data_IF_688707977542
#
_entry.id   IF_688707977542
#
_cell.length_a   1.000
_cell.length_b   1.000
_cell.length_c   1.000
_cell.angle_alpha   90.00
_cell.angle_beta   90.00
_cell.angle_gamma   90.00
#
_symmetry.space_group_name_H-M   'P 1'
#
loop_
_entity.id
_entity.type
_entity.pdbx_description
1 polymer ?
#
# COMPACT_ATOMS: atom_id res chain seq x y z
N UNK A 1 -18.20 -4.66 10.48
CA UNK A 1 -18.97 -4.13 11.25
C UNK A 1 -17.80 -3.21 11.78
N UNK A 2 -17.28 -1.64 11.51
CA UNK A 2 -16.16 -1.24 11.83
C UNK A 2 -17.14 -0.26 12.78
N UNK A 3 -16.49 -0.20 14.16
CA UNK A 3 -17.20 0.86 15.00
C UNK A 3 -16.59 2.54 14.89
N UNK A 4 -17.74 3.19 15.21
CA UNK A 4 -17.89 4.67 14.65
C UNK A 4 -16.53 5.23 15.28
N UNK A 5 -15.73 4.73 16.10
CA UNK A 5 -14.96 5.79 16.44
C UNK A 5 -13.55 5.18 17.23
N UNK A 6 -13.33 4.64 15.90
CA UNK A 6 -11.71 4.02 15.99
C UNK A 6 -10.76 5.59 16.06
N UNK A 7 -9.59 5.70 16.56
CA UNK A 7 -9.28 6.91 16.24
C UNK A 7 -8.03 6.88 14.95
N UNK A 8 -8.42 7.70 14.34
CA UNK A 8 -7.61 8.38 13.01
C UNK A 8 -6.64 8.43 13.31
N UNK A 9 -5.60 6.94 13.67
CA UNK A 9 -4.14 7.51 13.75
C UNK A 9 -3.46 8.47 13.16
N UNK A 10 -3.37 9.56 13.78
CA UNK A 10 -2.86 11.32 12.73
C UNK A 10 -1.55 10.18 11.99
N UNK A 11 -1.84 10.40 10.44
CA UNK A 11 -1.04 9.67 9.93
C UNK A 11 0.72 11.04 9.85
N UNK A 12 1.21 10.89 11.29
CA UNK A 12 2.58 11.43 10.73
C UNK A 12 3.24 11.21 10.18
N UNK A 13 4.67 12.24 9.78
CA UNK A 13 5.57 11.47 9.23
C UNK A 13 6.60 10.18 9.73
N UNK A 14 6.57 10.81 11.10
CA UNK A 14 7.74 9.95 11.92
C UNK A 14 6.47 8.66 12.15
N UNK A 15 4.95 8.41 12.11
CA UNK A 15 4.76 7.37 12.14
C UNK A 15 4.56 5.97 11.14
N UNK A 16 4.98 7.19 9.65
CA UNK A 16 4.38 6.49 8.66
C UNK A 16 5.90 5.73 8.23
N UNK A 17 7.01 6.38 8.72
CA UNK A 17 8.51 5.54 8.59
C UNK A 17 9.28 5.07 9.57
N UNK A 18 8.22 4.81 10.71
CA UNK A 18 8.49 3.90 11.41
C UNK A 18 8.09 2.46 11.28
N UNK A 19 6.43 2.82 10.39
CA UNK A 19 5.57 1.57 10.15
C UNK A 19 6.38 1.12 8.83
N UNK A 20 6.66 1.74 7.40
CA UNK A 20 7.48 0.97 6.36
C UNK A 20 8.51 0.64 6.52
N UNK A 21 9.47 1.25 7.42
CA UNK A 21 10.98 0.14 8.24
C UNK A 21 10.10 -0.87 8.32
N UNK A 22 9.48 -1.32 9.27
CA UNK A 22 8.93 -2.40 9.68
C UNK A 22 8.00 -3.42 8.93
N UNK A 23 7.91 -2.74 7.58
CA UNK A 23 7.06 -3.37 6.40
C UNK A 23 5.53 -3.15 6.79
N UNK A 24 5.32 -2.33 7.25
CA UNK A 24 3.48 -2.18 7.35
C UNK A 24 3.30 -0.84 6.79
N UNK A 25 1.73 -0.66 6.28
CA UNK A 25 1.71 0.49 5.80
C UNK A 25 0.29 0.42 5.67
N UNK A 26 -0.30 1.81 5.62
CA UNK A 26 -1.54 2.23 5.76
C UNK A 26 -2.70 1.95 4.61
N UNK A 27 -3.08 1.17 4.67
CA UNK A 27 -4.74 1.12 3.44
C UNK A 27 -5.84 1.42 3.93
N UNK A 28 -6.83 1.54 2.99
CA UNK A 28 -8.21 1.36 3.74
C UNK A 28 -8.54 -0.20 2.97
N UNK A 29 -9.81 -0.64 3.32
CA UNK A 29 -10.23 -2.21 3.40
C UNK A 29 -10.68 -2.11 1.56
N UNK A 30 -11.47 -1.09 1.12
CA UNK A 30 -11.90 -0.79 -0.16
C UNK A 30 -11.57 0.59 -0.15
N UNK A 31 -12.47 1.00 -1.68
CA UNK A 31 -12.40 2.15 -2.37
C UNK A 31 -13.01 3.37 -1.74
N UNK A 32 -14.18 2.85 -1.51
CA UNK A 32 -14.96 3.65 -0.46
C UNK A 32 -15.74 3.72 1.04
N UNK A 33 -14.20 2.85 1.47
CA UNK A 33 -13.93 2.70 3.02
C UNK A 33 -13.75 4.21 3.54
N UNK A 34 -13.97 4.82 4.64
CA UNK A 34 -13.43 5.75 5.16
C UNK A 34 -12.37 5.48 6.39
N UNK A 35 -12.34 4.64 6.69
CA UNK A 35 -11.30 4.07 7.20
C UNK A 35 -9.94 3.44 6.66
N UNK A 36 -8.80 3.60 8.01
CA UNK A 36 -7.26 3.55 7.70
C UNK A 36 -6.84 2.43 8.22
N UNK A 37 -6.60 1.79 7.74
CA UNK A 37 -5.75 0.25 8.57
C UNK A 37 -3.92 0.26 8.36
N UNK A 38 -3.34 -0.32 9.39
CA UNK A 38 -2.36 -0.57 9.08
C UNK A 38 -2.17 -2.29 8.52
N UNK A 39 -1.40 -2.29 7.42
CA UNK A 39 -1.66 -3.87 6.76
C UNK A 39 -0.19 -4.10 7.00
N UNK A 40 -0.37 -5.64 7.28
CA UNK A 40 1.21 -6.55 7.53
C UNK A 40 1.07 -7.49 6.54
N UNK A 41 1.12 -7.65 5.23
CA UNK A 41 1.05 -8.97 4.37
C UNK A 41 1.70 -10.28 4.81
N UNK A 42 1.12 -11.31 4.83
CA UNK A 42 1.88 -12.82 5.29
C UNK A 42 2.57 -13.01 4.14
N UNK A 43 2.20 -12.26 2.64
CA UNK A 43 2.47 -12.72 1.72
C UNK A 43 3.14 -11.09 0.51
N UNK A 44 4.18 -10.64 0.77
CA UNK A 44 4.36 -9.55 0.03
C UNK A 44 4.84 -9.78 -1.56
N UNK A 45 3.66 -8.60 -2.47
CA UNK A 45 4.02 -8.77 -3.59
C UNK A 45 5.48 -7.42 -3.59
N UNK A 46 6.21 -8.33 -4.81
CA UNK A 46 7.64 -7.45 -4.91
C UNK A 46 8.20 -7.15 -6.14
N UNK A 47 8.37 -6.35 -6.66
CA UNK A 47 8.83 -5.91 -8.09
C UNK A 47 10.03 -5.88 -8.75
N UNK A 48 10.38 -6.88 -9.02
CA UNK A 48 12.57 -6.69 -9.33
C UNK A 48 12.45 -5.61 -10.58
N UNK A 49 13.09 -4.42 -10.02
CA UNK A 49 13.43 -3.16 -10.80
C UNK A 49 14.12 -3.48 -12.10
N UNK A 50 15.09 -4.77 -11.99
CA UNK A 50 15.90 -4.63 -13.27
C UNK A 50 15.43 -5.79 -13.92
N UNK A 51 14.20 -6.29 -13.57
CA UNK A 51 13.07 -7.92 -13.99
C UNK A 51 12.50 -7.32 -14.92
N UNK A 52 11.98 -5.94 -15.01
CA UNK A 52 10.07 -5.34 -15.59
C UNK A 52 9.79 -5.90 -16.89
N UNK A 53 8.78 -7.23 -17.23
CA UNK A 53 8.09 -7.82 -18.20
C UNK A 53 7.50 -6.78 -18.74
N UNK A 54 8.08 -6.04 -19.94
CA UNK A 54 7.30 -5.59 -21.06
C UNK A 54 7.06 -6.48 -22.35
N UNK A 55 5.52 -6.08 -21.95
CA UNK A 55 4.67 -7.12 -23.28
C UNK A 55 4.89 -6.27 -24.68
N UNK A 56 5.11 -7.00 -26.11
CA UNK A 56 5.62 -6.49 -26.85
C UNK A 56 4.42 -5.58 -27.76
N UNK A 57 3.32 -6.07 -27.49
CA UNK A 57 2.21 -4.52 -27.53
C UNK A 57 2.39 -3.54 -26.57
N UNK A 58 2.52 -3.62 -25.09
CA UNK A 58 2.54 -2.42 -24.62
C UNK A 58 3.87 -1.54 -25.03
N UNK A 59 5.02 -2.05 -25.28
CA UNK A 59 6.60 -1.36 -25.77
C UNK A 59 6.22 -0.76 -27.04
N UNK A 60 5.15 -1.36 -27.99
CA UNK A 60 4.86 -0.43 -29.44
C UNK A 60 4.34 0.62 -28.48
N UNK A 61 3.47 0.90 -27.65
CA UNK A 61 2.47 2.15 -27.33
C UNK A 61 3.10 3.07 -26.84
N UNK A 62 4.17 2.91 -26.16
CA UNK A 62 4.73 3.56 -25.13
C UNK A 62 6.15 4.14 -25.81
N UNK A 63 6.51 3.68 -26.57
CA UNK A 63 7.97 4.10 -27.41
C UNK A 63 7.60 5.43 -28.33
#
# INVERSE_FOLDING_TARGET
>A
MSRPNEPIVEITPDVLLKAYACGIFPMAESADDPGLYWIEPERRGVFPLDGLKISSRLARTIR
#
